data_IF_570105250383
#
_entry.id   IF_570105250383
#
_cell.length_a   1.000
_cell.length_b   1.000
_cell.length_c   1.000
_cell.angle_alpha   90.00
_cell.angle_beta   90.00
_cell.angle_gamma   90.00
#
_symmetry.space_group_name_H-M   'P 1'
#
loop_
_entity.id
_entity.type
_entity.pdbx_description
1 polymer ?
#
# COMPACT_ATOMS: atom_id res chain seq x y z
N UNK A 1 19.47 18.11 57.49
CA UNK A 1 18.51 19.03 56.75
C UNK A 1 18.68 18.63 55.57
N UNK A 2 18.15 18.23 54.63
CA UNK A 2 18.27 17.98 53.24
C UNK A 2 17.10 19.17 52.66
N UNK A 3 17.69 20.30 51.78
CA UNK A 3 16.96 21.26 51.35
C UNK A 3 17.23 21.07 49.47
N UNK A 4 16.12 20.37 49.65
CA UNK A 4 15.86 19.99 47.95
C UNK A 4 15.58 21.26 47.37
N UNK A 5 16.67 21.62 46.47
CA UNK A 5 16.28 23.08 45.63
C UNK A 5 15.44 22.20 44.19
N UNK A 6 14.12 22.59 44.03
CA UNK A 6 13.55 22.52 42.79
C UNK A 6 13.93 23.29 41.34
N UNK A 7 13.95 22.12 40.43
CA UNK A 7 14.38 21.74 38.88
C UNK A 7 13.16 22.92 38.23
N UNK A 8 13.43 23.68 38.11
CA UNK A 8 12.02 24.44 37.89
C UNK A 8 12.22 24.27 35.93
N UNK A 9 11.30 23.54 35.39
CA UNK A 9 10.56 23.07 34.07
C UNK A 9 10.08 23.97 32.91
N UNK A 10 10.60 24.92 32.50
CA UNK A 10 9.96 25.69 32.04
C UNK A 10 10.59 25.10 30.40
N UNK A 11 9.94 24.06 29.75
CA UNK A 11 9.51 23.74 29.06
C UNK A 11 8.98 24.94 28.00
N UNK A 12 9.43 25.42 27.37
CA UNK A 12 8.85 26.68 26.53
C UNK A 12 8.13 25.68 25.47
N UNK A 13 7.07 25.33 25.71
CA UNK A 13 6.04 24.58 23.96
C UNK A 13 6.45 25.55 23.06
N UNK A 14 7.20 25.02 22.28
CA UNK A 14 7.02 26.42 20.91
C UNK A 14 5.95 26.01 20.23
N UNK A 15 5.04 26.35 19.75
CA UNK A 15 3.88 26.01 18.43
C UNK A 15 4.32 25.88 17.54
N UNK A 16 4.28 24.76 16.96
CA UNK A 16 4.40 24.56 15.39
C UNK A 16 3.64 24.90 14.30
N UNK A 17 4.17 26.34 14.38
CA UNK A 17 3.86 27.26 13.24
C UNK A 17 4.76 27.18 12.15
N UNK A 18 4.66 26.37 10.97
CA UNK A 18 5.40 26.60 9.93
C UNK A 18 6.20 25.60 9.44
N UNK A 19 6.58 24.61 9.40
CA UNK A 19 7.51 24.21 8.66
C UNK A 19 7.09 23.96 7.31
N UNK A 20 7.90 23.95 5.94
CA UNK A 20 7.43 23.69 4.65
C UNK A 20 7.67 22.13 4.67
N UNK A 21 6.49 21.72 3.91
CA UNK A 21 6.40 20.22 3.95
C UNK A 21 7.87 19.35 3.41
N UNK A 22 8.58 19.17 3.89
CA UNK A 22 9.80 18.44 3.44
C UNK A 22 9.46 17.36 2.99
N UNK A 23 10.41 16.69 1.95
CA UNK A 23 10.03 15.63 1.54
C UNK A 23 11.16 14.77 2.35
N UNK A 24 10.80 13.57 1.94
CA UNK A 24 11.53 12.19 2.58
C UNK A 24 12.84 12.45 1.67
N UNK A 25 12.94 12.60 0.32
CA UNK A 25 14.28 12.63 -0.58
C UNK A 25 15.46 13.87 -0.07
N UNK A 26 15.11 15.00 -0.01
CA UNK A 26 15.47 15.97 0.55
C UNK A 26 16.39 16.04 1.67
N UNK A 27 15.47 15.53 2.50
CA UNK A 27 16.35 15.20 4.23
C UNK A 27 17.04 13.64 3.75
N UNK A 28 17.00 12.59 2.82
CA UNK A 28 17.62 12.17 3.30
C UNK A 28 19.35 12.38 2.41
N UNK A 29 19.47 13.15 1.69
CA UNK A 29 20.64 13.59 1.59
C UNK A 29 20.93 14.57 2.15
N UNK A 30 20.32 15.60 2.66
CA UNK A 30 20.68 16.08 4.21
C UNK A 30 21.19 15.64 5.17
N UNK A 31 20.67 14.05 5.46
CA UNK A 31 21.12 13.43 6.72
C UNK A 31 22.72 12.91 6.17
N UNK A 32 23.29 12.39 4.55
CA UNK A 32 23.82 12.20 4.28
C UNK A 32 25.32 13.24 4.72
N UNK A 33 24.90 14.07 4.14
CA UNK A 33 25.51 15.58 4.55
C UNK A 33 26.37 15.45 6.11
N UNK A 34 25.41 15.29 6.91
CA UNK A 34 25.70 15.43 8.40
C UNK A 34 26.67 14.25 9.09
N UNK A 35 26.47 13.27 8.06
CA UNK A 35 27.29 12.16 8.85
C UNK A 35 28.76 12.36 8.36
N UNK A 36 29.43 13.59 7.92
CA UNK A 36 31.16 13.83 7.74
C UNK A 36 31.20 12.79 6.70
N UNK A 37 32.92 12.89 6.51
CA UNK A 37 33.78 12.14 5.07
C UNK A 37 33.79 10.46 5.26
N UNK A 38 32.91 10.03 5.61
CA UNK A 38 32.88 8.53 6.06
C UNK A 38 32.37 7.92 4.23
N UNK A 39 32.52 6.71 3.99
CA UNK A 39 32.09 6.09 3.05
C UNK A 39 30.72 5.85 2.83
N UNK A 40 29.91 6.76 2.22
CA UNK A 40 28.37 6.77 2.08
C UNK A 40 28.15 5.96 1.22
N UNK A 41 28.31 5.22 0.75
CA UNK A 41 27.61 4.59 -0.26
C UNK A 41 26.65 2.89 -0.11
N UNK A 42 27.08 2.88 1.22
CA UNK A 42 26.12 1.79 1.82
C UNK A 42 24.42 2.28 2.32
N UNK A 43 24.95 3.43 3.02
CA UNK A 43 24.11 4.18 3.73
C UNK A 43 22.67 4.96 2.75
N UNK A 44 23.59 5.44 2.07
CA UNK A 44 23.23 5.78 0.23
C UNK A 44 21.85 5.27 -0.07
N UNK A 45 22.60 3.68 -0.35
CA UNK A 45 21.56 2.87 -1.24
C UNK A 45 20.85 2.12 -0.35
N UNK A 46 21.25 2.23 0.69
CA UNK A 46 19.68 2.18 1.45
C UNK A 46 18.91 3.09 1.69
N UNK A 47 18.90 4.12 2.28
CA UNK A 47 18.24 5.70 1.91
C UNK A 47 17.61 5.57 1.28
N UNK A 48 17.86 5.07 -0.39
CA UNK A 48 16.89 5.47 -1.69
C UNK A 48 16.26 4.28 -1.78
N UNK A 49 16.64 3.37 -1.30
CA UNK A 49 15.79 1.98 -0.77
C UNK A 49 14.66 2.43 0.07
N UNK A 50 14.85 3.00 0.86
CA UNK A 50 13.66 3.49 1.67
C UNK A 50 12.51 4.61 1.30
N UNK A 51 13.42 5.44 0.45
CA UNK A 51 12.27 7.03 0.04
C UNK A 51 11.50 6.31 -1.18
N UNK A 52 12.59 5.09 -2.35
CA UNK A 52 11.89 4.57 -3.34
C UNK A 52 10.57 3.29 -2.26
N UNK A 53 10.63 3.48 -1.25
CA UNK A 53 9.72 2.46 -0.71
C UNK A 53 8.76 3.47 0.10
N UNK A 54 8.84 4.60 0.38
CA UNK A 54 8.27 5.39 1.32
C UNK A 54 7.24 6.44 0.35
N UNK A 55 8.12 6.70 -0.91
CA UNK A 55 7.29 7.35 -2.37
C UNK A 55 8.48 8.82 -2.70
N UNK A 56 8.69 9.13 -3.78
CA UNK A 56 10.07 10.31 -3.77
C UNK A 56 9.22 11.72 -3.54
N UNK A 57 8.10 11.66 -3.44
CA UNK A 57 7.50 12.82 -3.02
C UNK A 57 6.55 12.64 -1.45
N UNK A 58 7.06 12.20 -1.12
CA UNK A 58 6.74 11.68 0.67
C UNK A 58 7.23 12.69 1.32
N UNK A 59 6.31 13.28 1.89
CA UNK A 59 6.01 14.45 3.39
C UNK A 59 6.90 13.67 4.77
N UNK A 60 7.61 14.22 5.55
CA UNK A 60 8.47 13.51 6.51
C UNK A 60 7.25 13.16 7.69
N UNK A 61 6.65 13.76 8.57
CA UNK A 61 5.70 13.92 9.29
C UNK A 61 4.53 12.96 8.91
N UNK A 62 4.29 12.48 7.31
CA UNK A 62 3.48 11.43 7.29
C UNK A 62 3.89 10.16 7.71
N UNK A 63 5.11 9.93 7.80
CA UNK A 63 5.71 8.66 8.18
C UNK A 63 4.69 8.10 9.23
N UNK A 64 4.58 6.44 8.90
CA UNK A 64 3.82 5.84 10.00
C UNK A 64 4.43 4.65 10.54
N UNK A 65 4.60 4.12 12.26
CA UNK A 65 4.66 2.83 12.21
C UNK A 65 4.82 2.05 11.21
N UNK A 66 3.57 1.93 10.63
CA UNK A 66 3.03 0.70 10.34
C UNK A 66 4.41 0.59 8.43
N UNK A 67 4.33 1.57 7.99
CA UNK A 67 4.79 1.92 6.70
C UNK A 67 6.56 1.44 7.21
N UNK A 68 7.12 1.68 8.50
CA UNK A 68 8.72 1.12 8.80
C UNK A 68 8.70 0.04 9.18
N UNK A 69 7.43 -0.98 9.73
CA UNK A 69 7.40 -2.41 10.00
C UNK A 69 7.79 -3.31 8.76
N UNK A 70 6.19 -2.30 7.52
CA UNK A 70 6.80 -2.91 6.32
C UNK A 70 7.88 -3.26 5.74
N UNK A 71 8.53 -2.00 5.86
CA UNK A 71 10.21 -1.76 4.98
C UNK A 71 11.13 -2.61 5.50
N UNK A 72 11.35 -2.70 6.95
CA UNK A 72 12.20 -3.47 7.89
C UNK A 72 11.88 -5.32 8.07
N UNK A 73 10.46 -5.39 7.33
CA UNK A 73 10.09 -6.95 7.76
C UNK A 73 9.96 -7.51 6.10
N UNK A 74 10.75 -6.24 4.87
CA UNK A 74 10.82 -6.74 3.94
C UNK A 74 12.54 -7.04 3.49
N UNK A 75 13.46 -6.86 4.82
CA UNK A 75 14.93 -6.67 4.89
C UNK A 75 15.11 -7.86 4.86
N UNK A 76 14.20 -9.23 5.11
CA UNK A 76 14.80 -10.64 5.07
C UNK A 76 14.77 -11.53 3.82
N UNK A 77 16.19 -11.30 3.08
CA UNK A 77 16.57 -12.62 2.66
C UNK A 77 17.98 -13.01 3.43
N UNK A 78 18.28 -13.73 4.53
CA UNK A 78 19.83 -14.51 4.89
C UNK A 78 20.86 -13.74 4.53
N UNK A 79 21.11 -12.74 4.22
CA UNK A 79 22.51 -12.01 4.69
C UNK A 79 23.21 -10.58 5.84
N UNK A 80 23.84 -10.87 6.47
CA UNK A 80 25.01 -9.85 7.68
C UNK A 80 24.42 -8.89 6.99
N UNK A 81 24.21 -8.39 5.84
CA UNK A 81 24.14 -7.22 5.46
C UNK A 81 22.31 -6.60 5.84
N UNK A 82 21.95 -7.16 6.09
CA UNK A 82 20.32 -7.06 7.11
C UNK A 82 20.30 -6.14 7.90
N UNK A 83 21.14 -6.40 8.74
CA UNK A 83 21.87 -6.02 10.06
C UNK A 83 22.12 -4.78 9.95
N UNK A 84 23.12 -4.42 9.03
CA UNK A 84 23.65 -3.11 8.93
C UNK A 84 22.98 -2.15 8.20
N UNK A 85 21.80 -2.73 7.39
CA UNK A 85 20.80 -1.65 6.57
C UNK A 85 20.04 -1.58 7.60
N UNK A 86 19.49 -2.00 8.56
CA UNK A 86 18.19 -1.98 9.64
C UNK A 86 19.56 -0.68 10.76
N UNK A 87 20.29 -0.99 10.96
CA UNK A 87 21.48 -0.03 11.54
C UNK A 87 21.40 1.48 10.97
N UNK A 88 20.94 1.23 9.66
CA UNK A 88 21.10 3.04 8.59
C UNK A 88 19.90 3.40 9.44
N UNK A 89 19.01 2.42 8.48
CA UNK A 89 17.64 3.04 9.07
C UNK A 89 17.10 3.65 10.34
N UNK A 90 17.59 2.71 11.32
CA UNK A 90 17.01 3.24 12.72
C UNK A 90 17.78 4.72 12.98
N UNK A 91 19.62 4.95 12.77
CA UNK A 91 19.73 6.24 12.49
C UNK A 91 19.53 7.14 11.85
N UNK A 92 18.54 6.86 10.35
CA UNK A 92 17.78 8.19 9.71
C UNK A 92 16.50 8.47 10.97
N UNK A 93 15.94 7.26 10.93
CA UNK A 93 14.35 7.72 11.55
C UNK A 93 15.12 8.12 12.96
N UNK A 94 15.48 7.86 13.78
CA UNK A 94 16.54 8.76 14.94
C UNK A 94 16.58 9.96 14.80
N UNK A 95 17.61 10.81 13.73
CA UNK A 95 17.66 11.74 13.22
C UNK A 95 16.59 12.68 12.90
N UNK A 96 15.35 12.03 12.11
CA UNK A 96 14.43 12.61 11.68
C UNK A 96 13.55 13.20 13.08
N UNK A 97 13.36 12.27 13.69
CA UNK A 97 12.98 12.81 15.32
C UNK A 97 13.72 13.67 16.20
N UNK A 98 15.14 13.90 16.38
CA UNK A 98 16.24 14.40 16.73
C UNK A 98 15.71 15.98 16.21
N UNK A 99 15.29 16.15 14.98
CA UNK A 99 15.41 17.26 14.36
C UNK A 99 14.09 17.67 14.44
N UNK A 100 13.17 17.30 14.89
CA UNK A 100 11.22 17.01 14.73
C UNK A 100 10.72 17.68 14.15
N UNK A 101 10.96 16.40 12.71
CA UNK A 101 10.17 15.87 11.76
C UNK A 101 9.38 15.12 11.59
N UNK A 102 9.36 14.70 12.65
CA UNK A 102 7.97 13.63 12.64
C UNK A 102 7.72 13.59 14.59
N UNK A 103 6.76 13.65 14.75
CA UNK A 103 5.81 13.49 16.01
C UNK A 103 6.26 12.27 17.09
N UNK A 104 6.53 11.32 16.57
CA UNK A 104 7.03 10.34 17.33
C UNK A 104 8.20 9.64 16.71
N UNK A 105 9.06 8.83 18.03
CA UNK A 105 10.21 8.05 17.19
C UNK A 105 9.72 6.92 16.51
N UNK A 106 10.09 6.89 15.31
CA UNK A 106 9.95 5.77 14.22
C UNK A 106 10.92 4.70 14.58
N UNK A 107 12.41 4.74 14.97
CA UNK A 107 13.21 3.90 14.94
C UNK A 107 12.90 2.56 15.62
N UNK A 108 12.07 2.28 16.76
CA UNK A 108 11.78 1.48 17.71
C UNK A 108 10.86 0.36 16.62
N UNK A 109 10.56 0.74 15.60
CA UNK A 109 9.54 0.09 14.68
C UNK A 109 10.32 -0.46 13.73
N UNK A 110 11.60 -0.19 13.25
CA UNK A 110 12.37 -0.89 12.34
C UNK A 110 12.79 -1.78 13.03
N UNK A 111 12.09 -3.02 13.15
CA UNK A 111 12.44 -4.50 13.62
C UNK A 111 12.84 -6.08 12.54
N UNK A 112 13.77 -6.46 12.19
CA UNK A 112 14.08 -7.72 11.66
C UNK A 112 12.57 -8.41 12.27
N UNK A 113 12.60 -9.47 11.01
CA UNK A 113 11.82 -10.80 11.75
C UNK A 113 12.68 -11.59 11.99
N UNK A 114 12.42 -12.60 12.83
CA UNK A 114 13.19 -13.25 13.50
C UNK A 114 12.43 -14.88 12.61
N UNK A 115 14.08 -15.46 12.02
CA UNK A 115 13.60 -16.93 11.04
C UNK A 115 12.90 -17.85 12.51
N UNK A 116 12.31 -17.31 12.82
CA UNK A 116 11.60 -18.43 13.64
C UNK A 116 10.17 -18.74 14.53
N UNK A 117 9.09 -19.06 13.42
CA UNK A 117 8.15 -19.69 13.83
C UNK A 117 7.22 -19.90 12.56
N UNK A 118 6.90 -21.02 12.17
CA UNK A 118 5.35 -20.83 11.00
C UNK A 118 4.59 -21.15 11.69
N UNK A 119 4.05 -19.83 11.48
CA UNK A 119 2.83 -19.16 12.20
C UNK A 119 2.32 -18.05 11.08
N UNK A 120 0.92 -19.03 10.98
CA UNK A 120 -0.04 -18.17 10.47
C UNK A 120 0.60 -16.75 9.33
N UNK A 121 1.02 -17.20 8.13
CA UNK A 121 0.84 -16.16 7.13
C UNK A 121 -0.14 -15.03 7.10
N UNK A 122 -0.38 -13.81 7.82
CA UNK A 122 -1.01 -12.63 7.52
C UNK A 122 -0.18 -12.59 5.61
N UNK A 123 -1.13 -12.84 4.87
CA UNK A 123 -1.01 -12.52 3.87
C UNK A 123 -1.11 -11.33 3.55
N UNK A 124 0.19 -10.59 3.40
CA UNK A 124 0.42 -9.42 2.43
C UNK A 124 -1.03 -9.05 1.68
N UNK A 125 -1.89 -8.83 1.98
CA UNK A 125 -3.03 -7.90 0.91
C UNK A 125 -1.96 -7.07 0.06
N UNK A 126 -1.02 -7.30 -0.62
CA UNK A 126 -0.87 -6.96 -2.14
C UNK A 126 -2.61 -7.07 -2.35
N UNK A 127 -2.69 -5.72 -2.16
CA UNK A 127 -3.60 -5.05 -2.78
C UNK A 127 -2.80 -5.08 -4.36
N UNK A 128 -2.33 -6.33 -4.92
CA UNK A 128 -2.95 -5.87 -6.35
C UNK A 128 -4.16 -4.90 -6.36
N UNK A 129 -3.91 -3.94 -6.71
CA UNK A 129 -4.65 -2.54 -7.06
C UNK A 129 -5.10 -3.76 -8.58
N UNK A 130 -6.03 -4.58 -8.37
CA UNK A 130 -6.54 -5.29 -9.31
C UNK A 130 -6.64 -4.17 -10.13
N UNK A 131 -6.40 -3.70 -11.89
CA UNK A 131 -6.19 -2.58 -12.47
C UNK A 131 -7.90 -3.07 -12.78
N UNK A 132 -8.77 -2.49 -12.27
CA UNK A 132 -10.02 -2.47 -12.16
C UNK A 132 -10.50 -1.65 -13.30
N UNK A 133 -10.75 -2.04 -14.99
CA UNK A 133 -10.74 -0.76 -15.59
C UNK A 133 -12.13 -1.27 -16.20
N UNK A 134 -13.14 -0.21 -16.35
CA UNK A 134 -14.10 -0.38 -17.05
C UNK A 134 -13.79 -1.07 -18.75
N UNK A 135 -14.47 -1.88 -19.15
CA UNK A 135 -14.39 -1.90 -20.82
C UNK A 135 -14.04 -0.62 -21.61
N UNK A 136 -14.86 0.96 -21.57
CA UNK A 136 -13.71 2.03 -21.79
C UNK A 136 -13.36 2.54 -21.59
N UNK A 137 -12.52 2.32 -19.93
CA UNK A 137 -11.13 2.86 -19.97
C UNK A 137 -10.04 2.20 -19.96
N UNK A 138 -10.10 0.67 -20.22
CA UNK A 138 -9.79 -0.21 -21.19
C UNK A 138 -9.39 -0.15 -22.66
N UNK A 139 -10.77 0.17 -23.23
CA UNK A 139 -10.56 0.93 -24.57
C UNK A 139 -9.95 2.31 -25.24
N UNK A 140 -10.18 2.91 -24.05
CA UNK A 140 -9.42 4.29 -24.17
C UNK A 140 -7.48 4.11 -24.12
N UNK A 141 -7.27 3.53 -23.26
CA UNK A 141 -5.94 3.01 -22.88
C UNK A 141 -5.19 2.40 -24.17
N UNK A 142 -5.92 1.30 -24.94
CA UNK A 142 -5.74 1.16 -25.70
C UNK A 142 -5.96 1.67 -27.01
N UNK A 143 -6.37 2.68 -27.15
CA UNK A 143 -6.16 3.36 -28.44
C UNK A 143 -4.81 4.47 -28.33
N UNK A 144 -4.94 4.94 -27.20
CA UNK A 144 -3.99 5.44 -26.88
C UNK A 144 -2.77 5.22 -27.03
N UNK A 145 -2.52 3.88 -26.21
CA UNK A 145 -1.32 2.80 -26.80
C UNK A 145 -0.80 2.72 -28.10
N UNK A 146 -1.98 2.52 -28.91
CA UNK A 146 -1.74 2.39 -30.44
C UNK A 146 -1.48 3.95 -31.17
N UNK A 147 -1.78 4.71 -30.80
CA UNK A 147 -1.86 6.33 -31.25
C UNK A 147 -0.24 6.85 -30.93
N UNK A 148 0.49 6.29 -29.57
CA UNK A 148 1.55 6.44 -29.50
C UNK A 148 2.59 5.13 -30.16
N UNK A 149 2.23 4.16 -30.65
CA UNK A 149 2.79 3.24 -31.72
C UNK A 149 3.09 3.84 -32.78
N UNK A 150 2.16 4.92 -33.23
CA UNK A 150 2.14 5.47 -34.34
C UNK A 150 3.12 5.87 -34.51
N UNK A 151 3.26 7.06 -33.59
CA UNK A 151 4.19 8.10 -33.32
C UNK A 151 5.51 8.05 -33.27
N UNK A 152 5.44 6.91 -32.76
CA UNK A 152 7.10 6.25 -32.67
C UNK A 152 7.93 5.96 -33.80
N UNK A 153 6.69 5.54 -35.00
CA UNK A 153 7.41 5.62 -36.05
C UNK A 153 8.08 6.85 -37.06
N UNK A 154 7.10 8.00 -36.52
CA UNK A 154 7.62 9.67 -36.89
C UNK A 154 9.07 9.88 -36.39
N UNK A 155 8.87 9.55 -35.20
CA UNK A 155 10.44 10.05 -34.48
C UNK A 155 11.38 9.43 -34.94
N UNK A 156 10.97 8.64 -35.03
CA UNK A 156 12.36 7.34 -35.86
C UNK A 156 12.91 7.79 -36.99
N UNK A 157 11.40 8.35 -38.21
CA UNK A 157 11.97 9.26 -39.26
C UNK A 157 12.70 10.58 -38.87
N UNK A 158 12.04 11.14 -38.13
CA UNK A 158 12.68 12.88 -37.45
C UNK A 158 14.67 12.35 -36.97
N UNK A 159 14.77 11.33 -36.25
CA UNK A 159 15.87 10.89 -35.63
C UNK A 159 16.89 10.81 -36.57
N UNK A 160 16.19 9.99 -37.91
CA UNK A 160 16.84 9.67 -39.24
C UNK A 160 17.59 10.82 -39.72
N UNK A 161 16.07 12.07 -40.04
CA UNK A 161 16.57 13.03 -40.68
C UNK A 161 17.51 14.10 -40.14
N UNK A 162 17.68 14.13 -38.59
CA UNK A 162 18.45 14.98 -37.77
C UNK A 162 19.82 14.17 -38.10
N UNK A 163 20.16 12.43 -37.59
CA UNK A 163 21.52 12.33 -37.92
C UNK A 163 21.94 12.21 -39.18
N UNK A 164 21.04 12.96 -40.31
CA UNK A 164 22.04 12.95 -41.79
C UNK A 164 22.43 14.60 -41.72
N UNK A 165 22.14 15.35 -40.91
CA UNK A 165 22.70 17.00 -40.90
C UNK A 165 24.92 16.06 -40.29
N UNK A 166 25.52 16.88 -41.07
CA UNK A 166 26.70 16.33 -41.14
C UNK A 166 27.55 17.68 -40.13
N UNK A 167 27.11 18.06 -39.16
CA UNK A 167 27.34 18.76 -38.49
C UNK A 167 26.94 18.10 -36.57
N UNK A 168 27.67 17.56 -35.88
CA UNK A 168 27.95 16.45 -35.08
C UNK A 168 27.67 17.20 -33.54
N UNK A 169 28.29 18.40 -33.64
CA UNK A 169 28.67 19.26 -31.94
C UNK A 169 27.81 20.41 -31.41
N UNK A 170 26.32 20.52 -32.25
CA UNK A 170 25.05 20.89 -31.51
C UNK A 170 24.26 20.20 -32.38
N UNK A 171 23.88 19.20 -32.54
CA UNK A 171 22.22 19.12 -33.61
C UNK A 171 21.56 18.84 -32.42
N UNK A 172 21.22 20.27 -31.54
CA UNK A 172 20.10 20.28 -30.78
C UNK A 172 18.49 19.54 -31.10
N UNK A 173 18.02 19.54 -32.75
CA UNK A 173 16.96 18.77 -33.20
C UNK A 173 17.07 17.10 -32.74
N UNK A 174 18.24 16.45 -32.82
CA UNK A 174 18.52 15.18 -32.85
C UNK A 174 18.29 15.06 -31.21
N UNK A 175 18.92 15.57 -30.11
CA UNK A 175 18.87 15.21 -29.03
C UNK A 175 17.32 15.60 -28.37
N UNK A 176 16.36 16.65 -29.16
CA UNK A 176 15.21 16.79 -28.84
C UNK A 176 13.88 15.24 -29.12
N UNK A 177 14.59 14.93 -30.46
CA UNK A 177 13.66 13.24 -31.23
C UNK A 177 14.03 12.38 -30.16
N UNK A 178 15.21 12.27 -29.69
CA UNK A 178 15.99 11.27 -28.78
C UNK A 178 15.33 11.47 -27.29
N UNK A 179 14.74 12.42 -26.87
CA UNK A 179 14.01 12.47 -25.45
C UNK A 179 12.59 12.72 -25.81
N UNK A 180 12.36 13.23 -26.71
CA UNK A 180 10.64 12.60 -27.29
C UNK A 180 10.30 11.24 -27.49
N UNK A 181 11.90 10.40 -27.93
CA UNK A 181 11.57 8.88 -28.44
C UNK A 181 11.60 8.18 -26.86
N UNK A 182 12.51 8.66 -25.83
CA UNK A 182 12.69 7.99 -24.52
C UNK A 182 11.12 8.26 -23.82
N UNK A 183 10.30 9.37 -23.81
CA UNK A 183 8.92 9.75 -23.69
C UNK A 183 7.80 8.77 -23.73
N UNK A 184 8.26 8.63 -25.08
CA UNK A 184 6.68 7.81 -25.59
C UNK A 184 7.29 6.46 -25.34
N UNK A 185 8.24 5.85 -25.53
CA UNK A 185 8.60 4.80 -24.90
C UNK A 185 8.31 4.00 -23.32
N UNK A 186 8.62 4.93 -22.58
CA UNK A 186 8.16 5.00 -21.18
C UNK A 186 6.86 5.21 -20.94
N UNK A 187 6.11 5.81 -21.22
CA UNK A 187 4.22 5.84 -21.85
C UNK A 187 4.16 4.61 -21.76
N UNK A 188 4.56 3.65 -23.54
CA UNK A 188 4.00 2.72 -23.74
C UNK A 188 4.29 1.91 -22.74
N UNK A 189 5.62 2.04 -22.22
CA UNK A 189 5.92 0.58 -21.24
C UNK A 189 4.86 0.43 -20.24
N UNK A 190 4.44 1.65 -19.62
CA UNK A 190 3.55 1.79 -18.27
C UNK A 190 2.12 1.62 -19.03
N UNK A 191 1.69 2.17 -19.92
CA UNK A 191 0.18 1.44 -20.53
C UNK A 191 0.33 0.13 -20.75
N UNK A 192 1.30 -0.68 -21.11
CA UNK A 192 1.64 -1.81 -21.15
C UNK A 192 1.28 -2.86 -20.14
N UNK A 193 1.98 -2.04 -18.94
CA UNK A 193 2.54 -2.56 -17.76
C UNK A 193 1.06 -2.56 -17.05
N UNK A 194 0.73 -1.84 -17.34
CA UNK A 194 -1.26 -1.45 -17.11
C UNK A 194 -1.97 -2.27 -17.68
N UNK A 195 -1.70 -2.25 -18.84
CA UNK A 195 -2.79 -3.50 -19.63
C UNK A 195 -2.77 -4.76 -19.13
N UNK A 196 -1.33 -5.02 -18.94
CA UNK A 196 -0.81 -6.76 -18.76
C UNK A 196 -1.82 -7.14 -17.29
N UNK A 197 -2.15 -5.97 -16.47
CA UNK A 197 -2.30 -6.28 -15.15
C UNK A 197 -3.90 -5.89 -14.83
N UNK A 198 -4.59 -5.81 -15.99
CA UNK A 198 -5.94 -5.46 -16.17
C UNK A 198 -6.95 -5.93 -15.84
N UNK A 199 -7.80 -5.89 -14.85
CA UNK A 199 -9.00 -6.80 -14.95
C UNK A 199 -10.17 -5.85 -15.32
N UNK A 200 -10.84 -6.42 -16.63
CA UNK A 200 -11.98 -5.57 -16.72
C UNK A 200 -13.07 -5.74 -16.12
N UNK A 201 -14.16 -5.00 -15.62
CA UNK A 201 -15.12 -4.91 -15.04
C UNK A 201 -16.49 -4.90 -15.57
N UNK A 202 -17.08 -5.88 -16.14
CA UNK A 202 -18.23 -5.68 -16.87
C UNK A 202 -19.36 -5.09 -16.20
N UNK A 203 -19.77 -4.13 -17.04
CA UNK A 203 -20.88 -3.08 -15.85
C UNK A 203 -22.13 -4.31 -16.11
N UNK A 204 -22.47 -5.04 -14.71
CA UNK A 204 -23.01 -6.21 -14.18
C UNK A 204 -22.72 -7.32 -13.26
N UNK A 205 -21.37 -7.28 -13.06
CA UNK A 205 -21.07 -7.83 -11.70
C UNK A 205 -21.41 -7.00 -11.14
N UNK A 206 -22.05 -6.34 -10.36
CA UNK A 206 -22.68 -5.87 -8.96
C UNK A 206 -21.52 -6.60 -7.91
N UNK A 207 -20.70 -5.61 -7.20
CA UNK A 207 -19.67 -6.47 -6.29
C UNK A 207 -20.64 -7.13 -4.95
N UNK A 208 -21.17 -7.81 -5.31
CA UNK A 208 -22.03 -8.34 -4.36
C UNK A 208 -21.66 -8.39 -2.63
N UNK A 209 -22.84 -7.48 -2.14
CA UNK A 209 -22.51 -7.48 -0.75
C UNK A 209 -21.97 -7.87 0.11
N UNK A 210 -21.19 -8.03 0.90
CA UNK A 210 -20.56 -9.35 1.36
C UNK A 210 -20.81 -9.06 2.96
N UNK A 211 -20.55 -10.23 3.57
CA UNK A 211 -21.10 -10.30 4.98
C UNK A 211 -19.97 -9.12 5.69
N UNK A 212 -20.06 -8.29 6.81
CA UNK A 212 -19.35 -8.14 7.07
C UNK A 212 -19.49 -8.01 8.69
N UNK A 213 -18.99 -7.61 9.55
CA UNK A 213 -18.56 -7.05 11.01
C UNK A 213 -19.86 -6.16 11.06
N UNK A 214 -20.93 -6.01 11.76
CA UNK A 214 -21.77 -4.94 12.34
C UNK A 214 -23.21 -4.87 10.73
N UNK A 215 -22.68 -5.55 9.97
CA UNK A 215 -23.62 -5.73 8.41
C UNK A 215 -25.17 -6.65 9.25
N UNK A 216 -26.31 -6.04 8.68
CA UNK A 216 -27.44 -6.92 8.86
C UNK A 216 -27.75 -7.97 7.78
N UNK A 217 -27.74 -9.24 8.52
CA UNK A 217 -28.11 -10.17 6.92
C UNK A 217 -29.83 -11.09 7.30
N UNK A 218 -29.66 -11.61 6.43
CA UNK A 218 -31.54 -12.22 6.26
C UNK A 218 -30.95 -13.57 5.68
N UNK A 219 -31.64 -14.60 6.11
CA UNK A 219 -30.81 -16.03 6.06
C UNK A 219 -32.09 -16.73 5.93
N UNK A 220 -32.73 -17.32 4.57
CA UNK A 220 -33.93 -18.00 4.57
C UNK A 220 -32.86 -19.63 4.31
N UNK A 221 -33.99 -20.08 5.50
CA UNK A 221 -33.41 -21.84 6.09
C UNK A 221 -34.42 -22.59 4.62
N UNK A 222 -33.41 -23.52 3.88
CA UNK A 222 -33.69 -23.45 2.18
C UNK A 222 -34.78 -24.46 2.91
N UNK A 223 -35.08 -25.38 3.66
CA UNK A 223 -35.69 -26.86 3.85
C UNK A 223 -37.19 -26.16 4.48
N UNK A 224 -37.63 -25.35 5.41
CA UNK A 224 -38.39 -24.57 5.77
C UNK A 224 -38.79 -22.97 5.11
N UNK A 225 -38.27 -22.35 4.06
CA UNK A 225 -37.89 -21.32 3.66
C UNK A 225 -38.70 -20.70 4.81
N UNK A 226 -38.14 -20.30 6.48
CA UNK A 226 -37.93 -19.59 7.15
C UNK A 226 -36.95 -18.27 6.99
N UNK A 227 -37.38 -17.00 6.84
CA UNK A 227 -36.02 -16.05 6.71
C UNK A 227 -36.66 -15.67 8.50
N UNK A 228 -34.60 -15.65 8.80
CA UNK A 228 -34.22 -14.56 10.03
C UNK A 228 -33.41 -13.99 9.62
N UNK A 229 -33.50 -12.62 10.31
CA UNK A 229 -32.68 -11.71 10.28
C UNK A 229 -31.63 -11.45 11.62
N UNK A 230 -30.51 -11.66 10.96
CA UNK A 230 -29.37 -11.24 12.28
C UNK A 230 -28.45 -9.71 12.12
N UNK A 231 -27.52 -9.43 13.45
CA UNK A 231 -26.84 -8.42 13.34
C UNK A 231 -25.54 -9.29 13.37
N UNK A 232 -24.75 -8.96 12.29
CA UNK A 232 -23.21 -9.88 12.94
C UNK A 232 -22.19 -8.83 14.05
N UNK A 233 -22.11 -9.33 14.46
CA UNK A 233 -21.01 -8.88 16.26
C UNK A 233 -20.30 -9.90 16.84
N UNK A 234 -19.47 -9.02 17.06
CA UNK A 234 -18.11 -10.22 17.50
C UNK A 234 -18.48 -11.02 19.42
N UNK A 235 -17.83 -11.85 19.43
CA UNK A 235 -18.67 -12.57 20.64
C UNK A 235 -18.83 -12.37 21.93
N UNK A 236 -18.63 -10.79 22.33
CA UNK A 236 -19.03 -10.17 23.27
C UNK A 236 -20.22 -9.70 23.64
N UNK A 237 -20.41 -9.58 22.26
CA UNK A 237 -21.82 -8.79 22.21
C UNK A 237 -23.24 -9.37 21.63
N UNK A 238 -22.58 -10.60 21.58
CA UNK A 238 -23.70 -12.03 21.20
C UNK A 238 -24.67 -12.34 21.98
N UNK A 239 -26.00 -11.77 21.23
CA UNK A 239 -27.52 -12.09 21.88
C UNK A 239 -28.02 -12.41 20.63
N UNK A 240 -28.56 -13.89 20.74
CA UNK A 240 -29.28 -14.51 19.37
C UNK A 240 -30.80 -14.30 19.78
N UNK A 241 -31.21 -14.14 21.38
CA UNK A 241 -33.00 -13.79 20.90
C UNK A 241 -33.25 -12.04 20.69
N UNK A 242 -31.95 -11.23 20.75
CA UNK A 242 -32.41 -10.11 20.36
C UNK A 242 -31.92 -9.92 18.79
N UNK A 243 -31.54 -11.21 18.19
CA UNK A 243 -30.97 -11.03 16.42
C UNK A 243 -29.70 -11.11 16.54
N UNK A 244 -28.69 -10.83 17.15
CA UNK A 244 -27.24 -10.72 17.51
C UNK A 244 -26.24 -11.79 17.19
N UNK A 245 -26.41 -11.96 16.32
CA UNK A 245 -25.34 -13.30 16.17
C UNK A 245 -23.82 -12.68 15.66
N UNK A 246 -23.18 -13.63 16.76
CA UNK A 246 -21.51 -13.64 17.27
C UNK A 246 -21.01 -14.45 15.58
N UNK A 247 -19.97 -13.62 15.06
CA UNK A 247 -18.48 -14.26 14.08
C UNK A 247 -18.42 -15.00 14.05
N UNK A 248 -18.07 -15.45 15.65
CA UNK A 248 -17.65 -16.57 16.49
C UNK A 248 -18.43 -17.84 16.21
N UNK A 249 -19.09 -18.00 16.05
CA UNK A 249 -20.76 -18.63 16.10
C UNK A 249 -20.72 -19.94 15.06
N UNK A 250 -21.03 -20.99 14.97
CA UNK A 250 -20.89 -22.08 13.43
C UNK A 250 -21.84 -21.62 12.24
N UNK A 251 -22.68 -20.49 12.53
CA UNK A 251 -23.89 -20.30 11.67
C UNK A 251 -22.68 -18.89 11.54
N UNK A 252 -22.41 -17.80 12.32
CA UNK A 252 -22.01 -16.79 12.09
C UNK A 252 -20.75 -16.69 10.99
N UNK A 253 -20.03 -18.36 11.70
CA UNK A 253 -18.47 -18.34 10.43
C UNK A 253 -18.68 -18.85 9.13
N UNK A 254 -20.20 -19.47 9.44
CA UNK A 254 -19.89 -20.10 7.88
C UNK A 254 -21.40 -18.92 7.03
N UNK A 255 -21.50 -17.16 7.35
CA UNK A 255 -22.03 -16.37 6.82
C UNK A 255 -21.29 -15.35 6.72
N UNK A 256 -19.84 -15.70 7.23
CA UNK A 256 -19.04 -14.29 7.02
C UNK A 256 -18.53 -14.39 5.86
N UNK A 257 -18.02 -13.04 5.15
CA UNK A 257 -17.53 -13.08 3.76
C UNK A 257 -18.64 -13.57 2.35
N UNK A 258 -19.14 -14.16 2.77
CA UNK A 258 -20.29 -14.74 1.60
C UNK A 258 -21.15 -13.49 1.41
N UNK A 259 -21.77 -13.53 -0.13
CA UNK A 259 -22.51 -12.85 -0.36
C UNK A 259 -24.13 -13.29 -0.47
N UNK A 260 -24.58 -12.01 -0.67
CA UNK A 260 -26.24 -12.32 -1.19
C UNK A 260 -26.31 -13.41 -2.39
N UNK A 261 -27.12 -14.41 -2.42
CA UNK A 261 -27.34 -15.62 -2.83
C UNK A 261 -26.41 -16.65 -3.00
N UNK A 262 -25.63 -16.34 -2.02
CA UNK A 262 -24.79 -17.56 -1.78
C UNK A 262 -26.06 -18.96 -0.79
N UNK A 263 -25.21 -19.97 -0.80
CA UNK A 263 -25.78 -20.94 0.05
C UNK A 263 -24.45 -21.16 0.93
N UNK A 264 -24.97 -21.49 2.52
CA UNK A 264 -23.97 -22.22 3.61
C UNK A 264 -24.85 -23.43 4.02
N UNK A 265 -23.85 -24.02 4.12
CA UNK A 265 -24.36 -25.75 5.03
C UNK A 265 -23.70 -25.22 6.48
N UNK A 266 -24.69 -25.48 7.69
CA UNK A 266 -23.91 -25.34 8.98
C UNK A 266 -24.53 -26.25 9.98
N UNK A 267 -23.27 -27.32 10.13
CA UNK A 267 -23.10 -28.46 10.85
C UNK A 267 -23.73 -27.90 12.45
N UNK A 268 -24.99 -28.48 12.77
CA UNK A 268 -25.50 -28.11 13.79
C UNK A 268 -25.70 -29.49 14.90
N UNK A 269 -25.80 -30.00 15.84
CA UNK A 269 -25.42 -30.86 17.11
C UNK A 269 -26.97 -31.68 16.28
N UNK A 270 -27.97 -30.81 15.49
CA UNK A 270 -29.24 -31.75 15.56
C UNK A 270 -29.08 -32.37 14.06
N UNK A 271 -28.40 -31.75 12.98
CA UNK A 271 -27.68 -32.15 11.53
C UNK A 271 -27.33 -30.80 11.21
N UNK A 272 -27.03 -31.12 9.72
CA UNK A 272 -26.99 -30.32 8.84
C UNK A 272 -27.88 -29.47 8.38
N UNK A 273 -27.42 -27.92 8.14
CA UNK A 273 -28.74 -26.93 7.85
C UNK A 273 -28.43 -26.12 6.84
N UNK A 274 -29.10 -26.03 5.69
CA UNK A 274 -29.02 -25.04 4.51
C UNK A 274 -29.42 -23.85 4.87
N UNK A 275 -28.57 -23.18 4.71
CA UNK A 275 -29.32 -21.33 4.73
C UNK A 275 -28.95 -20.69 2.98
N UNK A 276 -29.63 -19.84 2.88
CA UNK A 276 -29.37 -19.06 1.73
C UNK A 276 -29.40 -17.48 2.30
N UNK A 277 -28.68 -17.00 1.74
CA UNK A 277 -28.26 -15.45 2.34
C UNK A 277 -29.11 -14.59 1.12
N UNK A 278 -30.62 -14.13 1.57
CA UNK A 278 -31.14 -13.67 0.72
C UNK A 278 -31.39 -11.84 0.68
N UNK A 279 -30.59 -11.39 1.90
CA UNK A 279 -30.17 -9.63 1.60
C UNK A 279 -29.14 -9.74 3.10
N UNK A 280 -28.33 -8.16 2.36
CA UNK A 280 -27.50 -7.86 3.42
C UNK A 280 -27.56 -6.46 3.29
N UNK A 281 -27.77 -5.86 4.51
CA UNK A 281 -27.67 -4.18 4.69
C UNK A 281 -26.79 -3.70 5.72
N UNK A 282 -26.60 -2.78 5.55
CA UNK A 282 -26.07 -2.05 6.74
C UNK A 282 -26.54 -0.79 7.54
#
# INVERSE_FOLDING_TARGET
>A
MASTTTYDKAHRETPMTQQPARLLSDISSEYLEAQGDTDHSAVQQELVRFVRWCGRTREVHTLTPLEIEGYSGNLDAAGEESSERLAVLKGFLAYLHRKGWTEANLSPHAKLRRAGRKGSASSRSRTSKSNQLTAEGYQLLQDEMAALKGERGNITQEIRRAAATKDFSENAPLDAAREHQGQVEARIRELEATLKGATILERGKTVRAKVTLGARVVLCQAQSGQEVSYLMVESSEANPSAGKLSTASPLGRAVMDHAIGDEVDVTTPRGAVRYLISKIGN
#
